data_IF_455905919365
#
_entry.id   IF_455905919365
#
_cell.length_a   1.000
_cell.length_b   1.000
_cell.length_c   1.000
_cell.angle_alpha   90.00
_cell.angle_beta   90.00
_cell.angle_gamma   90.00
#
_symmetry.space_group_name_H-M   'P 1'
#
loop_
_entity.id
_entity.type
_entity.pdbx_description
1 polymer ?
#
# COMPACT_ATOMS: atom_id res chain seq x y z
N UNK A 1 -40.43 10.64 8.59
CA UNK A 1 -39.12 11.89 8.23
C UNK A 1 -37.80 11.35 8.89
N UNK A 2 -37.72 10.22 8.35
CA UNK A 2 -35.99 9.47 8.85
C UNK A 2 -35.00 10.26 7.98
N UNK A 3 -34.30 11.46 9.18
CA UNK A 3 -32.93 12.15 8.53
C UNK A 3 -32.07 11.08 8.08
N UNK A 4 -31.69 10.51 7.31
CA UNK A 4 -30.36 10.10 6.51
C UNK A 4 -29.41 11.06 6.94
N UNK A 5 -28.93 11.00 8.19
CA UNK A 5 -27.42 11.48 8.15
C UNK A 5 -26.06 10.76 7.65
N UNK A 6 -26.29 11.53 6.43
CA UNK A 6 -24.96 10.91 5.28
C UNK A 6 -24.23 11.65 5.93
N UNK A 7 -23.47 11.19 6.74
CA UNK A 7 -22.19 11.71 7.45
C UNK A 7 -21.10 11.05 6.29
N UNK A 8 -20.77 12.60 5.39
CA UNK A 8 -19.95 12.50 4.35
C UNK A 8 -18.57 12.94 5.27
N UNK A 9 -18.21 11.65 5.93
CA UNK A 9 -16.93 11.70 6.41
C UNK A 9 -15.77 12.17 5.30
N UNK A 10 -14.88 13.09 5.09
CA UNK A 10 -14.30 13.38 3.97
C UNK A 10 -13.21 12.11 3.62
N UNK A 11 -12.72 12.02 2.67
CA UNK A 11 -12.02 11.05 2.11
C UNK A 11 -10.52 11.82 2.81
N UNK A 12 -9.64 10.69 3.39
CA UNK A 12 -8.92 11.11 4.15
C UNK A 12 -7.63 11.64 3.18
N UNK A 13 -7.44 12.67 3.05
CA UNK A 13 -6.35 13.68 2.36
C UNK A 13 -4.99 13.49 3.37
N UNK A 14 -4.05 12.53 3.16
CA UNK A 14 -3.02 12.77 4.10
C UNK A 14 -2.03 14.00 4.01
N UNK A 15 -1.41 14.74 4.51
CA UNK A 15 -0.60 15.66 4.51
C UNK A 15 0.95 15.00 4.68
N UNK A 16 1.69 16.42 4.26
CA UNK A 16 3.21 16.39 4.33
C UNK A 16 3.24 16.16 6.06
N UNK A 17 2.91 16.40 6.60
CA UNK A 17 3.12 16.33 8.34
C UNK A 17 2.90 14.88 9.02
N UNK A 18 1.56 14.47 7.74
CA UNK A 18 1.43 13.03 8.47
C UNK A 18 2.31 11.98 8.34
N UNK A 19 3.18 12.25 6.88
CA UNK A 19 3.92 11.56 6.20
C UNK A 19 5.46 11.56 7.16
N UNK A 20 5.68 12.99 7.65
CA UNK A 20 6.59 13.16 8.10
C UNK A 20 6.60 12.63 10.03
N UNK A 21 5.29 12.17 10.34
CA UNK A 21 5.03 11.58 11.61
C UNK A 21 5.28 9.82 11.67
N UNK A 22 4.67 9.68 10.03
CA UNK A 22 5.11 8.05 10.33
C UNK A 22 6.78 7.56 9.63
N UNK A 23 7.65 8.74 9.38
CA UNK A 23 8.35 8.38 8.91
C UNK A 23 9.12 8.35 10.40
N UNK A 24 9.01 9.48 11.36
CA UNK A 24 9.76 9.79 12.86
C UNK A 24 9.51 8.25 13.87
N UNK A 25 8.19 7.66 13.31
CA UNK A 25 7.64 6.45 13.98
C UNK A 25 8.74 5.23 13.49
N UNK A 26 8.61 5.21 12.24
CA UNK A 26 9.77 4.37 11.17
C UNK A 26 11.06 4.46 11.67
N UNK A 27 11.77 5.66 11.63
CA UNK A 27 13.08 5.23 12.09
C UNK A 27 13.37 4.86 13.66
N UNK A 28 12.69 4.49 14.41
CA UNK A 28 12.48 4.50 15.64
C UNK A 28 12.94 2.85 15.69
N UNK A 29 11.94 2.33 14.70
CA UNK A 29 12.26 0.80 14.22
C UNK A 29 13.61 0.49 14.14
N UNK A 30 13.80 -0.57 14.22
CA UNK A 30 14.90 -1.58 13.61
C UNK A 30 14.38 -2.35 12.24
N UNK A 31 15.80 -1.62 11.03
CA UNK A 31 15.30 -2.00 9.84
C UNK A 31 15.34 -3.23 9.34
N UNK A 32 15.69 -4.25 9.68
CA UNK A 32 15.84 -5.44 9.34
C UNK A 32 14.12 -5.92 10.03
N UNK A 33 13.96 -5.89 10.79
CA UNK A 33 12.44 -6.20 11.83
C UNK A 33 11.73 -5.38 10.75
N UNK A 34 11.35 -4.10 10.27
CA UNK A 34 10.42 -3.80 9.15
C UNK A 34 10.99 -4.82 8.29
N UNK A 35 12.02 -4.57 7.19
CA UNK A 35 12.06 -5.43 6.43
C UNK A 35 11.61 -7.38 6.40
N UNK A 36 11.71 -7.67 7.21
CA UNK A 36 11.14 -8.66 7.47
C UNK A 36 9.64 -9.27 8.12
N UNK A 37 8.95 -7.91 8.86
CA UNK A 37 7.56 -8.28 8.85
C UNK A 37 6.92 -7.60 7.87
N UNK A 38 7.41 -6.77 6.60
CA UNK A 38 6.34 -6.41 5.67
C UNK A 38 7.26 -6.76 4.04
N UNK A 39 7.48 -7.54 4.27
CA UNK A 39 8.19 -8.52 3.27
C UNK A 39 8.92 -7.59 1.67
N UNK A 40 9.68 -6.46 2.64
CA UNK A 40 10.53 -5.44 1.49
C UNK A 40 12.18 -5.67 2.15
N UNK A 41 12.66 -4.81 0.88
CA UNK A 41 14.18 -5.01 0.73
C UNK A 41 14.37 -3.65 1.37
N UNK A 42 15.50 -4.32 2.54
CA UNK A 42 16.48 -3.17 3.08
C UNK A 42 17.54 -3.35 2.10
N UNK A 43 17.94 -1.96 2.38
CA UNK A 43 19.51 -2.04 1.45
C UNK A 43 20.28 -1.15 2.39
N UNK A 44 21.51 -1.97 2.95
CA UNK A 44 22.18 -1.27 4.33
C UNK A 44 23.20 -0.02 3.27
N UNK A 45 23.60 0.69 4.16
CA UNK A 45 23.95 1.88 4.22
C UNK A 45 25.56 1.36 3.90
N UNK A 46 26.43 2.20 2.88
CA UNK A 46 27.90 1.64 2.19
C UNK A 46 28.78 2.00 3.63
N UNK A 47 28.49 2.58 4.76
CA UNK A 47 28.70 3.29 6.02
C UNK A 47 27.99 3.59 6.80
N UNK A 48 27.94 2.17 7.67
CA UNK A 48 27.24 2.35 8.77
C UNK A 48 27.09 3.37 9.61
N UNK A 49 26.49 4.03 10.35
CA UNK A 49 26.92 5.00 11.61
C UNK A 49 26.79 6.77 11.05
N UNK A 50 27.33 6.77 9.21
CA UNK A 50 27.30 8.19 9.32
C UNK A 50 25.99 8.51 7.92
N UNK A 51 25.20 7.19 7.65
CA UNK A 51 24.48 7.21 6.68
C UNK A 51 23.29 6.15 7.22
N UNK A 52 22.01 6.30 6.60
CA UNK A 52 20.94 5.26 6.87
C UNK A 52 21.27 4.52 5.54
N UNK A 53 20.29 3.56 5.49
CA UNK A 53 19.73 2.59 4.56
C UNK A 53 18.46 3.31 3.99
N UNK A 54 17.61 2.46 2.86
CA UNK A 54 16.55 2.63 2.05
C UNK A 54 15.76 1.41 2.12
N UNK A 55 14.73 1.85 2.21
CA UNK A 55 13.34 0.42 1.88
C UNK A 55 13.20 0.75 -0.07
N UNK A 56 12.98 -0.70 -0.41
CA UNK A 56 12.88 -0.92 -1.79
C UNK A 56 11.60 -1.58 -1.56
N UNK A 57 10.18 -0.74 -2.01
CA UNK A 57 8.49 -1.35 -1.59
C UNK A 57 8.18 -1.65 -2.90
N UNK A 58 7.77 -2.29 -2.97
CA UNK A 58 6.76 -2.49 -4.72
C UNK A 58 5.43 -2.13 -3.92
N UNK A 59 4.62 -1.39 -4.59
CA UNK A 59 3.44 -1.20 -4.73
C UNK A 59 2.47 -1.08 -5.87
N UNK A 60 1.64 -2.00 -6.22
CA UNK A 60 1.26 -2.26 -7.38
C UNK A 60 1.75 -2.76 -8.41
N UNK A 61 2.14 -2.35 -9.74
CA UNK A 61 2.78 -2.28 -10.52
C UNK A 61 4.49 -1.44 -10.78
N UNK A 62 4.58 -0.62 -9.50
CA UNK A 62 5.69 0.49 -9.64
C UNK A 62 6.68 0.23 -8.03
N UNK A 63 7.85 0.51 -8.36
CA UNK A 63 9.04 -0.05 -7.35
C UNK A 63 9.29 1.82 -6.76
N UNK A 64 9.22 1.47 -5.36
CA UNK A 64 9.86 2.78 -5.04
C UNK A 64 10.99 2.75 -3.81
N UNK A 65 11.48 3.88 -3.89
CA UNK A 65 12.80 3.58 -2.74
C UNK A 65 11.97 4.59 -1.19
N UNK A 66 12.74 4.24 -0.56
CA UNK A 66 12.49 4.92 0.48
C UNK A 66 13.83 5.36 1.80
N UNK A 67 13.96 6.38 0.53
CA UNK A 67 15.12 6.95 1.45
C UNK A 67 15.43 7.17 2.88
N UNK A 68 16.07 6.15 3.65
CA UNK A 68 15.88 7.11 5.29
C UNK A 68 16.68 8.39 5.58
N UNK A 69 18.20 8.57 4.69
CA UNK A 69 18.52 9.99 4.88
C UNK A 69 17.98 11.23 4.52
N UNK A 70 17.64 10.88 3.57
CA UNK A 70 16.45 12.53 3.51
C UNK A 70 14.83 12.15 3.68
N UNK A 71 14.25 11.16 4.18
CA UNK A 71 13.00 10.98 4.49
C UNK A 71 12.33 11.15 2.95
N UNK A 72 12.81 11.13 1.93
CA UNK A 72 11.84 11.08 0.59
C UNK A 72 11.44 9.47 0.20
N UNK A 73 10.23 9.48 -0.64
CA UNK A 73 10.08 8.30 -1.23
C UNK A 73 10.12 8.69 -2.86
N UNK A 74 10.86 7.99 -3.35
CA UNK A 74 11.12 8.02 -5.09
C UNK A 74 10.31 6.70 -5.55
N UNK A 75 9.70 7.48 -6.41
CA UNK A 75 9.57 6.22 -7.40
C UNK A 75 10.81 5.81 -8.75
N UNK A 76 11.35 4.85 -8.62
CA UNK A 76 12.61 4.22 -8.88
C UNK A 76 12.52 4.18 -10.11
N UNK A 77 11.20 4.21 -11.37
CA UNK A 77 10.73 3.34 -12.26
C UNK A 77 10.92 5.48 -13.48
N UNK A 78 10.56 6.28 -12.44
CA UNK A 78 9.89 7.79 -12.98
C UNK A 78 11.24 8.89 -12.94
N UNK A 79 11.90 8.19 -11.53
CA UNK A 79 13.02 8.92 -10.82
C UNK A 79 12.75 10.49 -10.10
N UNK A 80 11.54 10.03 -9.72
CA UNK A 80 10.81 11.08 -8.84
C UNK A 80 10.17 11.12 -7.91
N UNK A 81 10.05 12.52 -6.74
CA UNK A 81 9.51 12.12 -5.46
C UNK A 81 7.88 11.49 -6.10
N UNK A 82 7.57 10.68 -4.88
CA UNK A 82 6.02 9.84 -4.87
C UNK A 82 4.93 10.72 -4.60
N UNK A 83 3.71 11.16 -4.92
CA UNK A 83 2.89 11.79 -4.22
C UNK A 83 2.81 11.46 -2.76
N UNK A 84 2.07 12.76 -2.35
CA UNK A 84 1.77 12.62 -0.62
C UNK A 84 1.33 11.25 -0.62
N UNK A 85 -0.08 10.88 -0.98
CA UNK A 85 -0.82 9.33 -0.92
C UNK A 85 -0.30 8.48 -0.57
N UNK A 86 0.94 8.56 -1.93
CA UNK A 86 1.44 7.41 -2.75
C UNK A 86 2.46 7.24 -1.09
N UNK A 87 3.50 8.03 -0.58
CA UNK A 87 4.73 8.43 0.17
C UNK A 87 3.71 7.93 1.55
N UNK A 88 2.64 8.31 1.89
CA UNK A 88 1.61 8.45 2.98
C UNK A 88 1.63 6.51 3.27
N UNK A 89 1.03 6.39 1.65
CA UNK A 89 0.83 4.71 2.18
C UNK A 89 1.54 3.88 2.38
N UNK A 90 2.91 3.77 1.53
CA UNK A 90 4.14 3.14 1.77
C UNK A 90 4.70 3.78 3.26
N UNK A 91 4.68 4.54 3.51
CA UNK A 91 5.36 4.96 5.13
C UNK A 91 4.22 4.24 6.22
N UNK A 92 3.31 4.43 6.02
CA UNK A 92 1.96 3.51 6.63
C UNK A 92 2.41 2.10 6.47
N UNK A 93 2.69 1.72 5.37
CA UNK A 93 2.86 -0.14 5.63
C UNK A 93 3.99 0.27 6.58
N UNK A 94 5.28 0.85 6.38
CA UNK A 94 6.67 -0.11 7.19
C UNK A 94 6.52 0.58 8.63
N UNK A 95 5.68 1.80 9.19
CA UNK A 95 5.67 2.50 10.20
C UNK A 95 4.68 1.01 11.09
N UNK A 96 4.15 0.02 10.78
CA UNK A 96 2.64 -0.40 11.27
C UNK A 96 3.43 -1.64 11.91
N UNK A 97 2.85 -1.76 12.96
CA UNK A 97 2.88 -3.26 13.40
C UNK A 97 2.15 -4.28 13.42
N UNK A 98 1.67 -4.04 11.92
CA UNK A 98 0.89 -5.13 11.29
C UNK A 98 1.41 -6.39 10.38
N UNK A 99 0.53 -7.34 10.28
CA UNK A 99 0.93 -8.80 10.07
C UNK A 99 2.37 -8.88 9.08
N UNK A 100 3.40 -10.01 9.45
CA UNK A 100 4.12 -10.77 8.53
C UNK A 100 3.75 -11.00 7.33
N UNK A 101 3.73 -10.42 6.82
CA UNK A 101 3.39 -10.62 5.50
C UNK A 101 4.57 -11.93 4.94
N UNK A 102 3.68 -12.90 4.17
CA UNK A 102 4.62 -13.95 3.63
C UNK A 102 5.52 -13.67 2.15
N UNK A 103 6.71 -13.84 2.52
CA UNK A 103 7.60 -12.96 1.31
C UNK A 103 7.07 -13.72 0.31
N UNK A 104 6.91 -12.64 -0.86
CA UNK A 104 6.53 -12.34 -1.94
C UNK A 104 5.12 -12.30 -1.83
N UNK A 105 4.06 -12.43 -1.30
CA UNK A 105 2.66 -11.95 -1.98
C UNK A 105 1.97 -11.36 -1.51
N UNK A 106 0.93 -11.00 -2.41
CA UNK A 106 0.06 -9.30 -2.13
C UNK A 106 -0.37 -9.78 -0.55
N UNK A 107 -0.46 -8.10 -0.23
CA UNK A 107 -1.56 -7.97 1.30
C UNK A 107 -2.37 -7.35 0.91
N UNK A 108 -3.58 -7.99 1.14
CA UNK A 108 -4.85 -7.74 0.58
C UNK A 108 -5.16 -5.89 1.49
N UNK A 109 -6.43 -5.32 1.13
CA UNK A 109 -6.63 -4.57 1.36
C UNK A 109 -6.74 -3.88 2.70
N UNK A 110 -8.14 -5.44 3.72
CA UNK A 110 -8.56 -5.49 5.16
C UNK A 110 -7.27 -5.74 6.04
N UNK A 111 -6.09 -6.59 5.14
CA UNK A 111 -4.42 -6.96 6.09
C UNK A 111 -3.80 -5.17 5.97
N UNK A 112 -4.18 -4.07 5.07
CA UNK A 112 -3.36 -3.28 5.75
C UNK A 112 -3.21 -2.72 6.47
N UNK A 113 -3.00 -1.67 6.80
CA UNK A 113 -2.73 -1.19 8.26
C UNK A 113 -3.95 -0.08 8.53
N UNK A 114 -4.23 -0.40 9.40
CA UNK A 114 -5.84 0.65 9.04
C UNK A 114 -6.56 0.15 8.18
N UNK A 115 -7.19 -0.71 7.17
CA UNK A 115 -7.69 -1.07 5.90
C UNK A 115 -8.81 -0.42 6.28
N UNK A 116 -9.37 -0.99 7.20
CA UNK A 116 -10.90 0.18 7.61
C UNK A 116 -11.02 1.29 7.16
N UNK A 117 -10.07 1.87 7.27
CA UNK A 117 -10.14 3.48 6.70
C UNK A 117 -10.09 3.81 5.71
N UNK A 118 -10.01 2.90 4.69
CA UNK A 118 -9.66 3.05 3.41
C UNK A 118 -10.64 2.23 2.49
N UNK A 119 -12.00 1.71 3.24
CA UNK A 119 -12.96 0.88 2.70
C UNK A 119 -13.97 1.89 1.87
N UNK A 120 -13.77 2.91 2.49
CA UNK A 120 -14.53 3.73 1.06
C UNK A 120 -13.82 4.14 0.20
N UNK A 121 -12.74 4.07 0.05
CA UNK A 121 -12.15 4.48 -0.86
C UNK A 121 -12.08 3.36 -2.22
N UNK A 122 -11.34 1.99 -1.31
CA UNK A 122 -11.15 0.73 -1.98
C UNK A 122 -13.02 0.72 -2.95
N UNK A 123 -13.88 0.75 -2.34
CA UNK A 123 -15.48 0.65 -2.64
C UNK A 123 -15.48 1.74 -3.59
N UNK A 124 -15.29 2.89 -3.41
CA UNK A 124 -15.33 3.92 -4.46
C UNK A 124 -14.35 3.79 -5.62
N UNK A 125 -13.65 3.36 -5.62
CA UNK A 125 -12.45 3.55 -6.67
C UNK A 125 -11.69 2.19 -7.63
N UNK A 126 -12.16 1.14 -7.01
CA UNK A 126 -11.96 -0.14 -7.09
C UNK A 126 -13.48 -1.20 -7.56
N UNK A 127 -14.10 -1.48 -6.57
CA UNK A 127 -15.26 -2.49 -6.63
C UNK A 127 -16.48 -1.38 -7.18
N UNK A 128 -16.52 -0.26 -7.40
CA UNK A 128 -17.93 0.16 -8.10
C UNK A 128 -16.99 0.22 -9.41
N UNK A 129 -16.44 0.59 -9.78
CA UNK A 129 -15.48 0.90 -11.16
C UNK A 129 -15.75 -0.82 -11.55
N UNK A 130 -15.10 -2.02 -11.16
CA UNK A 130 -15.09 -3.19 -11.37
C UNK A 130 -16.83 -3.95 -11.70
N UNK A 131 -17.63 -3.64 -10.56
CA UNK A 131 -19.18 -3.56 -10.97
C UNK A 131 -19.97 -3.52 -12.18
N UNK A 132 -19.64 -2.14 -12.59
CA UNK A 132 -19.71 -1.02 -13.84
C UNK A 132 -19.23 -1.99 -14.47
N UNK A 133 -18.33 -2.40 -14.82
CA UNK A 133 -17.41 -3.07 -15.94
C UNK A 133 -17.58 -4.39 -16.27
N UNK A 134 -17.85 -5.68 -15.34
CA UNK A 134 -17.99 -6.44 -14.88
C UNK A 134 -19.55 -7.38 -14.71
N UNK A 135 -20.81 -6.30 -13.42
CA UNK A 135 -21.28 -6.79 -13.31
C UNK A 135 -22.14 -8.41 -13.15
N UNK A 136 -22.82 -8.04 -14.59
CA UNK A 136 -23.43 -9.78 -14.70
C UNK A 136 -22.65 -10.54 -15.66
N UNK A 137 -21.55 -9.94 -16.08
CA UNK A 137 -20.78 -10.38 -17.22
C UNK A 137 -19.55 -11.39 -16.67
N UNK A 138 -20.12 -12.19 -15.58
CA UNK A 138 -18.56 -12.98 -14.78
C UNK A 138 -18.00 -13.80 -16.18
N UNK A 139 -18.37 -14.64 -17.40
CA UNK A 139 -17.12 -14.78 -17.88
C UNK A 139 -16.16 -14.07 -18.64
N UNK A 140 -16.62 -12.95 -19.06
CA UNK A 140 -15.41 -11.91 -19.51
C UNK A 140 -14.44 -11.00 -17.86
N UNK A 141 -15.22 -11.54 -17.00
CA UNK A 141 -14.50 -10.94 -15.90
C UNK A 141 -13.46 -12.32 -15.70
N UNK A 142 -13.67 -13.67 -15.09
CA UNK A 142 -13.04 -14.66 -16.07
C UNK A 142 -11.78 -14.68 -16.71
N UNK A 143 -12.25 -14.22 -17.89
CA UNK A 143 -11.25 -13.99 -19.14
C UNK A 143 -10.03 -13.03 -18.98
N UNK A 144 -11.00 -11.54 -18.25
CA UNK A 144 -10.04 -11.03 -18.16
C UNK A 144 -8.80 -11.38 -16.74
N UNK A 145 -9.55 -11.53 -16.02
CA UNK A 145 -8.76 -12.12 -14.43
C UNK A 145 -7.37 -13.53 -15.05
N UNK A 146 -7.75 -14.23 -15.95
CA UNK A 146 -7.15 -15.36 -16.73
C UNK A 146 -5.89 -14.49 -17.24
N UNK A 147 -6.08 -14.00 -18.23
CA UNK A 147 -5.12 -12.65 -19.16
C UNK A 147 -3.95 -12.15 -18.19
N UNK A 148 -4.31 -11.34 -17.31
CA UNK A 148 -3.80 -10.81 -16.12
C UNK A 148 -2.79 -11.55 -14.90
N UNK A 149 -2.84 -12.79 -15.31
CA UNK A 149 -2.53 -14.23 -14.60
C UNK A 149 -3.17 -14.41 -13.16
N UNK A 150 -4.24 -13.95 -13.11
CA UNK A 150 -5.36 -14.91 -12.19
C UNK A 150 -5.66 -15.80 -12.04
N UNK A 151 -5.70 -16.55 -10.90
CA UNK A 151 -6.23 -17.77 -10.61
C UNK A 151 -7.31 -17.67 -9.73
N UNK A 152 -8.50 -18.92 -10.36
CA UNK A 152 -9.33 -19.44 -10.25
C UNK A 152 -9.61 -19.64 -8.44
N UNK A 153 -9.96 -19.25 -7.37
CA UNK A 153 -10.28 -19.73 -6.28
C UNK A 153 -10.83 -20.92 -6.02
N UNK A 154 -10.94 -22.06 -5.11
CA UNK A 154 -11.63 -23.33 -4.86
C UNK A 154 -12.73 -22.94 -4.48
N UNK A 155 -13.20 -22.20 -3.35
CA UNK A 155 -14.17 -21.51 -3.03
C UNK A 155 -15.35 -20.16 -3.73
N UNK A 156 -14.76 -20.10 -4.69
CA UNK A 156 -15.15 -18.77 -5.41
C UNK A 156 -14.64 -17.98 -5.30
N UNK A 157 -14.32 -16.90 -6.34
CA UNK A 157 -13.47 -15.89 -6.44
C UNK A 157 -12.15 -15.79 -7.48
N UNK A 158 -11.56 -14.90 -7.79
CA UNK A 158 -10.11 -14.66 -8.96
C UNK A 158 -9.28 -13.69 -7.82
N UNK A 159 -8.52 -14.58 -8.16
CA UNK A 159 -6.67 -13.79 -7.23
C UNK A 159 -5.78 -13.43 -8.07
#
# INVERSE_FOLDING_TARGET
MFSRMSSRRGLIQPTEADCRKLLQELLKMDEVKIAKRCGVIFLAPPKPGRRKGRFVVNLLTRTYSVELDTGEVIDLIAGKAASCETAFIILRYLSSSGSVGRKEDWTSIEEFPRGKLYRNYFERYVIRPFTRLFGDDSEKYEFVCKRLGGRKERLGGLS
#
